data_IF_306864911638
#
_entry.id   IF_306864911638
#
_cell.length_a   1.000
_cell.length_b   1.000
_cell.length_c   1.000
_cell.angle_alpha   90.00
_cell.angle_beta   90.00
_cell.angle_gamma   90.00
#
_symmetry.space_group_name_H-M   'P 1'
#
loop_
_entity.id
_entity.type
_entity.pdbx_description
1 polymer ?
#
# COMPACT_ATOMS: atom_id res chain seq x y z
N UNK A 1 -15.14 14.36 -19.16
CA UNK A 1 -15.06 13.25 -18.58
C UNK A 1 -15.76 13.01 -17.02
N UNK A 2 -15.87 12.01 -16.82
CA UNK A 2 -16.65 11.46 -15.81
C UNK A 2 -15.95 10.79 -14.72
N UNK A 3 -15.37 11.21 -13.63
CA UNK A 3 -13.91 10.81 -12.42
C UNK A 3 -14.58 10.21 -11.52
N UNK A 4 -14.29 8.97 -10.99
CA UNK A 4 -14.54 8.21 -9.67
C UNK A 4 -13.33 7.88 -9.08
N UNK A 5 -13.05 8.65 -7.68
CA UNK A 5 -11.85 8.81 -7.36
C UNK A 5 -12.41 7.71 -5.64
N UNK A 6 -10.88 6.73 -5.88
CA UNK A 6 -11.69 5.80 -4.54
C UNK A 6 -10.49 6.52 -3.37
N UNK A 7 -11.29 6.33 -2.33
CA UNK A 7 -10.77 6.32 -0.88
C UNK A 7 -11.19 7.57 -0.28
N UNK A 8 -10.53 8.15 0.74
CA UNK A 8 -11.48 9.10 1.77
C UNK A 8 -9.95 9.67 2.63
N UNK A 9 -9.25 9.42 2.37
CA UNK A 9 -7.78 10.48 3.20
C UNK A 9 -7.72 11.55 2.67
N UNK A 10 -6.24 12.45 3.14
CA UNK A 10 -6.13 13.52 2.75
C UNK A 10 -5.81 13.64 1.57
N UNK A 11 -4.77 12.41 1.28
CA UNK A 11 -4.63 12.05 -0.36
C UNK A 11 -5.53 12.62 -1.35
N UNK A 12 -6.62 11.60 -0.81
CA UNK A 12 -7.98 11.68 -1.96
C UNK A 12 -8.07 12.95 -2.08
N UNK A 13 -8.47 13.96 -0.91
CA UNK A 13 -8.77 15.20 -0.58
C UNK A 13 -8.30 16.09 -1.61
N UNK A 14 -6.57 16.19 -1.83
CA UNK A 14 -5.17 16.40 -2.25
C UNK A 14 -6.12 16.35 -4.06
N UNK A 15 -5.79 15.00 -4.15
CA UNK A 15 -6.23 14.68 -5.50
C UNK A 15 -7.57 15.21 -5.80
N UNK A 16 -9.12 14.86 -5.31
CA UNK A 16 -9.80 15.57 -5.70
C UNK A 16 -10.00 17.25 -6.14
N UNK A 17 -9.21 17.85 -4.81
CA UNK A 17 -8.97 19.44 -5.29
C UNK A 17 -8.29 19.59 -6.37
N UNK A 18 -7.06 19.13 -7.24
CA UNK A 18 -6.90 19.40 -8.17
C UNK A 18 -7.48 18.78 -9.68
N UNK A 19 -7.97 17.50 -9.27
CA UNK A 19 -8.54 16.95 -10.71
C UNK A 19 -10.14 17.61 -10.78
N UNK A 20 -11.06 18.82 -9.46
CA UNK A 20 -11.75 19.43 -9.85
C UNK A 20 -11.89 20.65 -10.74
N UNK A 21 -10.15 21.21 -10.64
CA UNK A 21 -10.09 22.11 -11.75
C UNK A 21 -9.73 21.83 -13.02
N UNK A 22 -9.51 20.99 -13.75
CA UNK A 22 -9.35 20.42 -14.69
C UNK A 22 -10.42 20.84 -15.79
N UNK A 23 -9.98 21.52 -16.99
CA UNK A 23 -11.12 21.86 -17.83
C UNK A 23 -11.70 20.42 -18.52
N UNK A 24 -10.86 19.51 -18.71
CA UNK A 24 -11.67 17.95 -19.09
C UNK A 24 -12.64 17.56 -18.41
N UNK A 25 -13.29 17.69 -17.03
CA UNK A 25 -13.75 17.30 -16.33
C UNK A 25 -15.00 17.47 -16.09
N UNK A 26 -16.19 16.50 -16.21
CA UNK A 26 -17.83 16.70 -16.22
C UNK A 26 -17.87 16.49 -14.95
N UNK A 27 -17.88 15.56 -14.38
CA UNK A 27 -18.30 15.19 -12.91
C UNK A 27 -17.36 14.41 -12.18
N UNK A 28 -16.79 14.90 -10.88
CA UNK A 28 -16.23 13.79 -9.86
C UNK A 28 -17.36 13.74 -9.19
N UNK A 29 -16.84 12.06 -8.69
CA UNK A 29 -17.41 11.36 -7.64
C UNK A 29 -16.77 10.75 -6.77
N UNK A 30 -16.48 10.60 -5.49
CA UNK A 30 -15.30 10.00 -4.34
C UNK A 30 -16.11 8.87 -3.73
N UNK A 31 -15.56 7.91 -3.63
CA UNK A 31 -16.13 6.61 -2.88
C UNK A 31 -15.30 6.08 -1.76
N UNK A 32 -15.40 6.04 -0.49
CA UNK A 32 -16.46 6.79 0.12
C UNK A 32 -15.97 8.30 0.41
N UNK A 33 -15.03 9.06 -0.10
CA UNK A 33 -14.55 10.33 0.44
C UNK A 33 -14.75 10.70 1.56
N UNK A 34 -15.03 12.24 2.37
CA UNK A 34 -15.05 12.79 3.17
C UNK A 34 -15.62 14.45 3.63
N UNK A 35 -15.77 14.50 4.85
CA UNK A 35 -16.16 16.24 4.72
C UNK A 35 -15.37 17.37 3.81
N UNK A 36 -14.21 17.33 3.67
CA UNK A 36 -13.51 18.08 2.71
C UNK A 36 -13.95 17.69 1.39
N UNK A 37 -13.40 16.70 1.07
CA UNK A 37 -13.66 16.05 -0.42
C UNK A 37 -15.35 16.66 -0.98
N UNK A 38 -16.38 16.31 -0.33
CA UNK A 38 -17.90 16.85 -0.39
C UNK A 38 -17.95 18.21 -1.11
N UNK A 39 -16.39 19.26 -0.97
CA UNK A 39 -16.63 20.62 -1.53
C UNK A 39 -16.07 20.17 -2.91
N UNK A 40 -15.16 19.21 -3.55
CA UNK A 40 -15.16 19.24 -4.96
C UNK A 40 -15.25 17.99 -5.42
N UNK A 41 -15.85 16.84 -4.89
CA UNK A 41 -16.61 15.70 -5.74
C UNK A 41 -17.89 15.30 -5.16
N UNK A 42 -18.82 14.94 -5.60
CA UNK A 42 -20.04 14.35 -4.86
C UNK A 42 -19.36 13.09 -4.43
N UNK A 43 -19.71 12.76 -2.81
CA UNK A 43 -19.07 11.63 -1.88
C UNK A 43 -20.27 10.89 -2.16
N UNK A 44 -19.76 9.44 -2.24
CA UNK A 44 -20.77 8.40 -2.71
C UNK A 44 -20.84 7.06 -1.75
N UNK A 45 -21.71 6.73 -0.89
CA UNK A 45 -21.63 5.61 -0.09
C UNK A 45 -21.29 4.30 -0.58
N UNK A 46 -19.88 3.88 -1.01
CA UNK A 46 -19.58 2.62 -1.76
C UNK A 46 -18.37 2.22 -1.05
N UNK A 47 -18.84 0.82 -0.95
CA UNK A 47 -17.57 -0.26 -0.02
C UNK A 47 -16.67 -0.31 -1.52
N UNK A 48 -15.32 0.52 -1.23
CA UNK A 48 -14.35 -0.14 -2.37
C UNK A 48 -13.18 -1.28 -2.43
N UNK A 49 -13.56 -1.93 -1.73
CA UNK A 49 -13.16 -3.30 -1.37
C UNK A 49 -14.07 -4.13 -2.14
N UNK A 50 -15.30 -4.29 -2.41
CA UNK A 50 -16.53 -4.87 -3.42
C UNK A 50 -16.42 -4.20 -4.81
N UNK A 51 -15.04 -4.72 -5.37
CA UNK A 51 -14.74 -4.30 -7.05
C UNK A 51 -16.11 -4.77 -7.33
N UNK A 52 -17.44 -5.50 -7.66
CA UNK A 52 -18.16 -6.04 -8.34
C UNK A 52 -18.98 -4.63 -7.95
N UNK A 53 -19.49 -4.04 -7.13
CA UNK A 53 -19.92 -3.01 -6.76
C UNK A 53 -19.39 -1.42 -7.12
N UNK A 54 -18.26 -1.36 -7.12
CA UNK A 54 -17.49 -0.37 -7.97
C UNK A 54 -17.61 -0.21 -9.60
N UNK A 55 -17.34 -1.59 -10.08
CA UNK A 55 -17.72 -1.70 -11.34
C UNK A 55 -19.33 -1.15 -12.06
N UNK A 56 -20.04 -1.90 -10.69
CA UNK A 56 -21.56 -1.49 -11.23
C UNK A 56 -21.46 -0.05 -11.18
N UNK A 57 -21.16 0.73 -9.97
CA UNK A 57 -21.20 2.45 -10.11
C UNK A 57 -20.93 2.57 -11.47
N UNK A 58 -19.56 2.22 -11.81
CA UNK A 58 -19.06 2.85 -13.27
C UNK A 58 -20.05 2.88 -14.38
N UNK A 59 -20.46 1.47 -14.79
CA UNK A 59 -21.52 1.14 -15.39
C UNK A 59 -22.14 2.54 -15.57
N UNK A 60 -23.44 2.18 -14.38
CA UNK A 60 -24.47 2.99 -14.21
C UNK A 60 -24.26 4.32 -14.37
N UNK A 61 -23.43 5.08 -13.92
CA UNK A 61 -22.82 6.37 -13.83
C UNK A 61 -21.91 7.12 -15.40
N UNK A 62 -21.56 6.38 -15.99
CA UNK A 62 -21.10 6.43 -17.23
C UNK A 62 -19.46 7.21 -17.23
N UNK A 63 -18.72 6.44 -15.75
CA UNK A 63 -17.50 6.86 -15.59
C UNK A 63 -16.38 6.18 -16.27
N UNK A 64 -15.90 7.66 -16.77
CA UNK A 64 -14.64 7.60 -17.94
C UNK A 64 -13.54 6.52 -17.68
N UNK A 65 -13.40 7.33 -16.33
CA UNK A 65 -11.87 6.82 -15.66
C UNK A 65 -11.91 7.38 -14.47
N UNK A 66 -11.18 5.81 -13.74
CA UNK A 66 -11.16 6.07 -12.13
C UNK A 66 -9.14 5.77 -11.57
N UNK A 67 -9.65 6.75 -10.19
CA UNK A 67 -8.51 6.95 -9.65
C UNK A 67 -8.54 6.26 -8.60
N UNK A 68 -7.52 5.62 -8.16
CA UNK A 68 -7.44 4.53 -7.10
C UNK A 68 -6.38 5.27 -6.36
N UNK A 69 -6.53 5.48 -5.03
CA UNK A 69 -5.93 6.56 -3.83
C UNK A 69 -5.41 5.49 -2.79
N UNK A 70 -5.99 4.55 -2.52
CA UNK A 70 -5.28 3.83 -1.15
C UNK A 70 -4.88 2.29 -1.95
N UNK A 71 -4.13 1.79 -0.95
CA UNK A 71 -3.01 0.75 -1.43
C UNK A 71 -3.58 -0.43 -1.56
N UNK A 72 -4.38 -0.72 -0.98
CA UNK A 72 -5.47 -1.85 -0.54
C UNK A 72 -6.09 -2.64 -1.63
N UNK A 73 -7.45 -1.57 -2.03
CA UNK A 73 -7.96 -2.07 -3.23
C UNK A 73 -6.77 -2.54 -4.49
N UNK A 74 -5.45 -1.58 -5.00
CA UNK A 74 -4.42 -2.34 -5.82
C UNK A 74 -3.64 -3.51 -5.42
N UNK A 75 -3.30 -3.67 -4.45
CA UNK A 75 -3.58 -4.78 -4.02
C UNK A 75 -4.33 -5.94 -4.19
N UNK A 76 -5.55 -5.29 -3.65
CA UNK A 76 -6.29 -6.69 -4.14
C UNK A 76 -6.95 -7.03 -5.81
N UNK A 77 -6.43 -5.95 -6.31
CA UNK A 77 -6.54 -5.98 -7.92
C UNK A 77 -7.29 -5.04 -8.88
N UNK A 78 -8.09 -4.17 -8.05
CA UNK A 78 -9.07 -3.47 -8.72
C UNK A 78 -8.74 -2.92 -9.96
N UNK A 79 -7.94 -2.58 -10.68
CA UNK A 79 -7.58 -2.07 -11.85
C UNK A 79 -7.49 -2.98 -13.21
N UNK A 80 -7.23 -4.25 -12.25
CA UNK A 80 -7.21 -5.20 -13.23
C UNK A 80 -8.53 -5.53 -13.54
N UNK A 81 -9.73 -5.66 -12.38
CA UNK A 81 -10.64 -6.31 -12.87
C UNK A 81 -11.44 -4.78 -13.09
N UNK A 82 -11.33 -3.48 -12.74
CA UNK A 82 -11.74 -2.46 -14.02
C UNK A 82 -11.18 -2.50 -15.24
N UNK A 83 -10.57 -2.44 -15.83
CA UNK A 83 -9.65 -2.72 -17.16
C UNK A 83 -10.44 -4.34 -17.97
N UNK A 84 -10.51 -5.32 -16.97
CA UNK A 84 -11.44 -6.42 -17.90
C UNK A 84 -13.39 -6.17 -17.49
N UNK A 85 -13.52 -5.16 -17.16
CA UNK A 85 -15.13 -4.28 -17.48
C UNK A 85 -14.77 -3.53 -18.47
N UNK A 86 -13.71 -3.29 -18.95
CA UNK A 86 -13.49 -2.31 -19.83
C UNK A 86 -13.49 -0.70 -19.44
N UNK A 87 -13.30 -0.73 -18.01
CA UNK A 87 -13.01 0.80 -17.47
C UNK A 87 -12.01 1.11 -17.42
N UNK A 88 -11.13 2.26 -17.59
CA UNK A 88 -9.87 2.73 -17.40
C UNK A 88 -9.73 3.14 -15.90
N UNK A 89 -8.45 3.06 -15.98
CA UNK A 89 -8.43 3.45 -13.96
C UNK A 89 -6.87 3.79 -14.63
N UNK A 90 -6.42 4.87 -13.15
CA UNK A 90 -5.20 4.90 -12.72
C UNK A 90 -4.60 4.31 -11.49
N UNK A 91 -3.53 3.20 -11.92
CA UNK A 91 -3.19 2.46 -10.48
C UNK A 91 -2.62 1.67 -11.33
N UNK A 92 -1.47 0.34 -10.21
CA UNK A 92 -0.71 -0.32 -11.03
C UNK A 92 -1.98 -1.32 -11.14
N UNK A 93 -1.77 -2.67 -12.05
CA UNK A 93 -1.80 -4.18 -11.76
C UNK A 93 -1.69 -4.52 -10.40
N UNK A 94 -2.59 -5.43 -10.02
CA UNK A 94 -2.15 -6.67 -8.94
C UNK A 94 -1.06 -7.05 -8.83
N UNK A 95 -0.01 -7.49 -10.05
CA UNK A 95 1.00 -7.86 -9.67
C UNK A 95 2.19 -6.46 -9.64
N UNK A 96 1.82 -5.61 -9.97
CA UNK A 96 3.01 -4.66 -9.84
C UNK A 96 2.70 -3.91 -8.88
N UNK A 97 1.90 -4.02 -8.38
CA UNK A 97 1.21 -3.44 -6.56
C UNK A 97 1.89 -4.00 -6.17
N UNK A 98 2.55 -5.51 -6.10
CA UNK A 98 3.30 -6.23 -5.02
C UNK A 98 4.44 -5.05 -5.19
N UNK A 99 5.03 -4.53 -5.66
CA UNK A 99 6.05 -3.54 -5.02
C UNK A 99 5.98 -2.28 -3.81
N UNK A 100 4.66 -2.41 -3.28
CA UNK A 100 4.68 -1.99 -2.04
C UNK A 100 3.92 -3.01 -1.51
N UNK A 101 2.91 -3.77 -1.84
CA UNK A 101 2.06 -4.97 -0.71
C UNK A 101 2.82 -6.40 0.05
N UNK A 102 3.87 -6.35 -0.95
CA UNK A 102 5.52 -7.25 -0.60
C UNK A 102 6.84 -7.04 -0.28
N UNK A 103 7.23 -5.94 0.81
CA UNK A 103 8.59 -5.33 1.12
C UNK A 103 9.67 -6.06 0.25
N UNK A 104 9.40 -7.69 1.00
CA UNK A 104 10.63 -9.20 0.37
C UNK A 104 10.80 -8.92 -1.15
N UNK A 105 9.36 -8.82 -2.44
CA UNK A 105 9.26 -8.71 -3.40
C UNK A 105 9.66 -7.92 -3.54
N UNK A 106 10.25 -6.86 -3.51
CA UNK A 106 10.44 -5.35 -3.50
C UNK A 106 11.89 -5.66 -3.29
N UNK A 107 12.30 -5.82 -2.56
CA UNK A 107 13.81 -6.18 -1.96
C UNK A 107 14.71 -7.32 -2.86
N UNK A 108 13.84 -7.88 -3.55
CA UNK A 108 14.16 -9.22 -4.68
C UNK A 108 14.79 -8.38 -5.59
N UNK A 109 13.60 -7.43 -5.82
CA UNK A 109 13.79 -7.29 -6.81
C UNK A 109 15.02 -5.85 -7.06
N UNK A 110 15.12 -5.49 -6.15
CA UNK A 110 16.62 -4.61 -5.93
C UNK A 110 17.64 -5.29 -6.01
N UNK A 111 17.73 -6.34 -5.05
CA UNK A 111 18.83 -7.31 -5.40
C UNK A 111 19.32 -7.70 -6.94
N UNK A 112 17.94 -8.10 -7.28
CA UNK A 112 18.56 -8.90 -8.59
C UNK A 112 18.35 -7.73 -9.51
N UNK A 113 18.64 -6.35 -9.61
CA UNK A 113 18.87 -5.22 -10.85
C UNK A 113 19.68 -4.60 -9.94
N UNK A 114 20.54 -4.62 -8.30
CA UNK A 114 22.10 -3.83 -8.53
C UNK A 114 20.67 -2.29 -7.92
N UNK A 115 19.94 -2.57 -7.29
CA UNK A 115 19.50 -1.44 -7.23
C UNK A 115 19.62 -1.08 -5.44
N UNK A 116 20.35 0.20 -4.84
CA UNK A 116 21.08 0.38 -3.50
C UNK A 116 19.54 0.24 -2.85
N UNK A 117 19.30 -0.48 -1.57
CA UNK A 117 18.77 -0.78 -0.77
C UNK A 117 19.23 -1.15 0.61
N UNK A 118 19.06 -1.23 2.00
CA UNK A 118 19.59 -1.61 3.35
C UNK A 118 20.01 -3.24 3.24
N UNK A 119 21.01 -3.83 3.17
CA UNK A 119 21.37 -4.93 3.15
C UNK A 119 19.96 -5.67 4.32
N UNK A 120 19.63 -7.27 3.46
CA UNK A 120 18.28 -8.25 4.62
C UNK A 120 18.50 -8.99 3.90
N UNK A 121 17.32 -9.95 4.79
CA UNK A 121 16.95 -11.43 4.79
C UNK A 121 15.62 -11.35 5.22
N UNK A 122 14.47 -12.59 4.52
CA UNK A 122 13.44 -12.77 5.08
C UNK A 122 13.51 -14.05 5.58
N UNK A 123 12.05 -13.95 6.35
CA UNK A 123 12.28 -14.82 7.18
C UNK A 123 10.52 -15.16 7.97
N UNK A 124 10.12 -16.68 7.33
CA UNK A 124 8.64 -16.85 7.52
C UNK A 124 8.83 -17.75 9.26
N UNK A 125 10.20 -18.02 9.78
CA UNK A 125 10.67 -18.85 11.00
C UNK A 125 11.35 -17.70 12.18
N UNK A 126 10.58 -17.66 13.31
CA UNK A 126 10.82 -17.11 14.43
C UNK A 126 12.47 -17.13 14.85
N UNK A 127 12.72 -18.50 14.93
CA UNK A 127 14.18 -19.04 15.09
C UNK A 127 14.90 -18.60 14.12
N UNK A 128 14.99 -18.98 13.14
CA UNK A 128 15.83 -18.66 12.34
C UNK A 128 16.06 -17.15 12.19
N UNK A 129 14.88 -15.67 12.84
CA UNK A 129 15.40 -14.64 12.07
C UNK A 129 15.87 -14.25 13.65
N UNK A 130 15.39 -14.85 14.71
CA UNK A 130 16.07 -14.35 15.86
C UNK A 130 17.89 -14.75 15.89
N UNK A 131 17.87 -15.88 15.71
CA UNK A 131 19.63 -16.51 15.38
C UNK A 131 19.99 -15.11 14.17
N UNK A 132 19.24 -14.78 13.56
CA UNK A 132 20.06 -13.68 12.05
C UNK A 132 20.47 -12.48 13.22
N UNK A 133 19.19 -12.19 13.86
CA UNK A 133 19.54 -11.14 14.37
C UNK A 133 20.41 -10.69 15.59
N UNK A 134 20.86 -12.04 16.18
CA UNK A 134 22.30 -12.68 16.87
C UNK A 134 23.44 -12.20 16.32
N UNK A 135 23.14 -12.47 15.15
CA UNK A 135 24.59 -12.44 14.06
C UNK A 135 24.82 -11.09 13.55
N UNK A 136 23.52 -10.39 13.11
CA UNK A 136 23.98 -9.05 12.84
C UNK A 136 24.43 -8.06 14.19
N UNK A 137 23.71 -7.88 15.30
CA UNK A 137 23.12 -7.03 16.45
C UNK A 137 22.02 -6.13 16.13
N UNK A 138 22.57 -4.91 16.98
CA UNK A 138 21.33 -3.68 16.89
C UNK A 138 22.58 -2.81 16.63
N UNK A 139 21.87 -1.10 16.06
CA UNK A 139 20.55 -1.26 15.72
C UNK A 139 20.25 -1.90 14.37
N UNK A 140 19.05 -2.51 14.38
CA UNK A 140 18.18 -3.76 13.45
C UNK A 140 16.66 -3.01 12.60
N UNK A 141 16.31 -3.18 11.95
CA UNK A 141 15.07 -2.97 11.50
C UNK A 141 14.10 -3.72 11.02
N UNK A 142 13.31 -4.33 11.89
CA UNK A 142 12.41 -5.48 11.65
C UNK A 142 10.16 -4.92 10.88
N UNK A 143 10.19 -5.52 9.46
CA UNK A 143 8.97 -4.75 9.00
C UNK A 143 8.21 -6.60 8.73
N UNK A 144 7.27 -6.24 8.36
CA UNK A 144 6.04 -7.23 8.56
C UNK A 144 6.30 -6.95 6.77
N UNK A 145 6.01 -8.48 5.65
CA UNK A 145 6.24 -8.30 4.71
C UNK A 145 4.86 -7.95 4.02
N UNK A 146 3.55 -8.06 4.48
CA UNK A 146 2.80 -8.12 3.84
C UNK A 146 2.05 -6.02 4.43
N UNK A 147 1.10 -5.84 3.94
CA UNK A 147 0.44 -4.57 4.26
C UNK A 147 -0.13 -4.37 5.82
N UNK A 148 0.58 -4.19 6.37
CA UNK A 148 0.68 -3.63 8.24
C UNK A 148 -0.56 -2.75 8.56
N UNK A 149 -0.91 -1.97 7.96
CA UNK A 149 -1.61 -0.22 7.79
C UNK A 149 -0.53 0.30 8.69
N UNK A 150 0.85 0.46 7.66
CA UNK A 150 1.75 1.55 8.70
C UNK A 150 2.05 1.15 10.11
N UNK A 151 1.28 0.52 10.36
CA UNK A 151 2.48 -0.13 12.04
C UNK A 151 3.31 -1.51 12.10
N UNK A 152 3.80 -2.41 10.77
CA UNK A 152 4.68 -2.93 10.62
C UNK A 152 5.78 -2.82 10.51
N UNK A 153 6.46 -1.64 11.24
CA UNK A 153 7.75 -1.79 11.26
C UNK A 153 8.30 -1.06 12.52
N UNK A 154 9.30 -1.81 12.87
CA UNK A 154 9.92 -1.77 14.05
C UNK A 154 11.56 -1.70 13.77
N UNK A 155 11.95 -0.22 14.45
CA UNK A 155 13.29 0.08 14.14
C UNK A 155 14.05 -0.26 15.89
N UNK A 156 14.28 -1.36 15.99
CA UNK A 156 14.93 -2.26 17.27
C UNK A 156 16.66 -1.40 17.18
N UNK A 157 16.43 -0.43 18.64
CA UNK A 157 17.62 0.01 18.90
C UNK A 157 18.55 -1.00 20.13
N UNK A 158 18.08 -1.74 20.60
CA UNK A 158 18.53 -3.06 21.35
C UNK A 158 18.18 -4.80 20.87
N UNK A 159 19.00 -5.52 20.87
CA UNK A 159 18.61 -7.21 20.72
C UNK A 159 17.33 -7.23 21.20
N UNK A 160 16.83 -7.03 22.67
CA UNK A 160 15.45 -7.32 22.69
C UNK A 160 14.34 -6.61 22.55
N UNK A 161 14.01 -5.27 21.87
CA UNK A 161 13.34 -4.88 20.77
C UNK A 161 13.08 -5.59 19.38
N UNK A 162 14.03 -5.85 18.78
CA UNK A 162 14.46 -6.79 18.11
C UNK A 162 13.55 -8.16 18.09
N UNK A 163 14.18 -8.85 19.44
CA UNK A 163 13.35 -10.20 19.74
C UNK A 163 11.86 -9.91 20.03
N UNK A 164 11.16 -9.20 20.59
CA UNK A 164 9.96 -8.57 20.98
C UNK A 164 9.21 -8.62 19.64
N UNK A 165 9.81 -7.40 18.44
CA UNK A 165 9.11 -7.19 17.03
C UNK A 165 9.34 -8.65 16.05
N UNK A 166 10.08 -9.66 15.97
CA UNK A 166 10.18 -11.11 15.57
C UNK A 166 8.88 -11.73 16.15
N UNK A 167 8.57 -11.73 17.67
CA UNK A 167 7.59 -12.64 17.89
C UNK A 167 6.11 -11.97 17.99
N UNK A 168 6.03 -10.30 18.18
CA UNK A 168 4.72 -10.11 17.32
C UNK A 168 4.43 -10.39 16.05
N UNK A 169 5.62 -10.06 15.14
CA UNK A 169 4.93 -10.32 13.85
C UNK A 169 4.25 -11.80 13.04
N UNK A 170 5.57 -12.57 13.80
CA UNK A 170 5.38 -13.78 13.63
C UNK A 170 4.70 -14.48 14.16
N UNK A 171 4.62 -14.20 15.36
CA UNK A 171 3.35 -14.77 16.50
C UNK A 171 1.86 -14.38 15.91
N UNK A 172 1.53 -13.98 15.11
CA UNK A 172 0.09 -13.86 14.46
C UNK A 172 -0.43 -12.25 14.99
N UNK A 173 0.51 -11.08 15.12
CA UNK A 173 0.17 -9.90 15.26
C UNK A 173 -0.52 -8.94 13.94
N UNK A 174 -0.45 -9.96 12.79
CA UNK A 174 -0.80 -9.00 12.14
C UNK A 174 -1.43 -9.84 10.69
N UNK A 175 -1.86 -11.55 11.36
CA UNK A 175 -2.49 -12.02 10.47
C UNK A 175 -1.98 -12.67 9.38
N UNK A 176 -2.34 -12.38 8.27
CA UNK A 176 -1.82 -13.03 6.94
C UNK A 176 -0.47 -11.70 6.62
N UNK A 177 -0.62 -10.88 6.77
CA UNK A 177 0.51 -9.91 6.99
C UNK A 177 1.56 -9.88 7.64
N UNK A 178 1.49 -10.42 8.28
CA UNK A 178 2.92 -10.92 9.43
C UNK A 178 3.33 -12.47 9.15
N UNK A 179 3.20 -13.37 8.29
CA UNK A 179 3.58 -14.84 8.12
C UNK A 179 5.06 -14.75 7.63
N UNK A 180 5.50 -13.54 7.00
CA UNK A 180 6.96 -13.52 7.03
C UNK A 180 7.00 -11.93 7.45
N UNK A 181 8.50 -12.05 7.72
CA UNK A 181 9.46 -10.46 8.16
C UNK A 181 10.46 -10.32 7.15
N UNK A 182 10.60 -9.04 7.24
CA UNK A 182 11.72 -8.69 6.47
C UNK A 182 12.85 -8.27 7.73
N UNK A 183 14.24 -8.63 8.02
CA UNK A 183 15.10 -7.99 8.68
C UNK A 183 15.94 -7.34 7.99
N UNK A 184 16.27 -6.02 8.05
CA UNK A 184 16.90 -5.13 7.83
C UNK A 184 17.77 -4.31 8.46
N UNK A 185 19.30 -4.00 7.77
CA UNK A 185 20.17 -3.71 8.12
C UNK A 185 19.40 -1.33 8.27
N UNK A 186 20.01 -1.07 9.25
CA UNK A 186 19.31 0.41 9.85
C UNK A 186 20.10 1.15 9.26
N UNK A 187 19.58 2.00 8.13
CA UNK A 187 20.33 3.03 7.83
C UNK A 187 19.96 4.83 8.34
N UNK A 188 20.74 5.41 8.07
CA UNK A 188 20.96 6.97 8.63
C UNK A 188 21.22 7.99 7.74
N UNK A 189 20.40 8.90 7.37
CA UNK A 189 20.65 9.89 6.41
C UNK A 189 19.28 10.68 6.57
N UNK A 190 19.07 12.00 5.75
CA UNK A 190 17.81 12.55 5.17
C UNK A 190 17.29 11.92 4.46
N UNK A 191 15.57 11.58 4.86
CA UNK A 191 14.67 10.79 4.36
C UNK A 191 13.90 11.88 3.45
N UNK A 192 13.83 11.53 2.37
CA UNK A 192 12.82 12.24 1.41
C UNK A 192 12.24 11.18 0.25
N UNK A 193 10.68 12.00 -0.25
CA UNK A 193 9.83 11.17 -1.25
C UNK A 193 9.72 11.95 -2.61
N UNK A 194 10.03 10.93 -3.65
CA UNK A 194 10.51 11.37 -4.82
C UNK A 194 8.86 10.69 -4.95
N UNK A 195 8.31 11.77 -5.84
CA UNK A 195 7.20 11.74 -6.23
C UNK A 195 6.81 11.93 -8.77
#
# INVERSE_FOLDING_TARGET
MNILLLGSGGREHALAWKIARSPLLTKLWCAPGNAGIAEQAACVALDIADHAAVIAFCKANAVDFVVVGPEAPLAAGIVDDLASAGIKAFGPSKAAARLESSKGFTKDICQANAIPTAAYQRFSDADAAKAYIRQQGAPIVIKADGLAAGKGVVVAMTLDEAMAAIDMMLGGGFGDAGAEAVVEEFMVGEEASFF
#
